data_IF_418696621296
#
_entry.id   IF_418696621296
#
_cell.length_a   1.000
_cell.length_b   1.000
_cell.length_c   1.000
_cell.angle_alpha   90.00
_cell.angle_beta   90.00
_cell.angle_gamma   90.00
#
_symmetry.space_group_name_H-M   'P 1'
#
loop_
_entity.id
_entity.type
_entity.pdbx_description
1 polymer ?
#
# COMPACT_ATOMS: atom_id res chain seq x y z
N UNK A 1 5.83 -25.75 19.53
CA UNK A 1 5.12 -24.66 19.64
C UNK A 1 5.59 -23.43 19.38
N UNK A 2 6.14 -22.97 20.24
CA UNK A 2 6.84 -21.66 20.51
C UNK A 2 7.73 -21.49 19.44
N UNK A 3 8.60 -22.19 19.00
CA UNK A 3 9.87 -22.19 18.12
C UNK A 3 9.20 -21.64 16.75
N UNK A 4 8.28 -22.73 16.04
CA UNK A 4 7.48 -22.57 15.31
C UNK A 4 6.77 -20.79 14.42
N UNK A 5 6.22 -20.91 15.88
CA UNK A 5 5.36 -19.49 15.85
C UNK A 5 6.39 -18.30 15.66
N UNK A 6 7.50 -17.97 16.44
CA UNK A 6 8.62 -17.34 15.98
C UNK A 6 9.12 -17.05 14.78
N UNK A 7 9.58 -18.40 14.01
CA UNK A 7 9.90 -18.76 12.88
C UNK A 7 9.04 -18.18 11.57
N UNK A 8 7.48 -18.39 11.76
CA UNK A 8 6.51 -17.59 10.63
C UNK A 8 6.80 -16.38 11.30
N UNK A 9 6.47 -15.90 12.30
CA UNK A 9 6.64 -14.00 12.46
C UNK A 9 7.99 -13.53 11.87
N UNK A 10 9.10 -14.15 11.79
CA UNK A 10 10.45 -13.74 11.55
C UNK A 10 10.21 -14.12 9.97
N UNK A 11 9.45 -15.00 9.58
CA UNK A 11 9.47 -14.81 7.85
C UNK A 11 8.70 -14.29 7.17
N UNK A 12 7.70 -13.55 8.37
CA UNK A 12 6.45 -12.33 7.68
C UNK A 12 6.81 -11.04 7.77
N UNK A 13 8.13 -11.00 8.78
CA UNK A 13 8.73 -9.27 8.86
C UNK A 13 9.73 -9.30 7.69
N UNK A 14 10.74 -10.58 7.51
CA UNK A 14 11.67 -10.60 6.71
C UNK A 14 10.82 -10.28 4.95
N UNK A 15 9.56 -10.88 4.79
CA UNK A 15 8.53 -10.71 3.41
C UNK A 15 8.15 -9.17 3.39
N UNK A 16 7.74 -8.94 4.92
CA UNK A 16 7.29 -7.46 4.73
C UNK A 16 7.84 -6.74 4.36
N UNK A 17 9.53 -6.87 5.04
CA UNK A 17 10.23 -5.76 4.97
C UNK A 17 10.96 -5.76 2.79
N UNK A 18 10.69 -6.41 2.37
CA UNK A 18 11.05 -6.19 1.34
C UNK A 18 10.33 -5.84 0.57
N UNK A 19 9.18 -5.78 0.12
CA UNK A 19 7.90 -5.15 0.17
C UNK A 19 8.22 -3.93 0.44
N UNK A 20 8.52 -3.12 1.32
CA UNK A 20 8.39 -1.91 2.29
C UNK A 20 9.55 -1.06 1.43
N UNK A 21 10.91 -1.79 1.21
CA UNK A 21 12.10 -1.33 0.67
C UNK A 21 11.75 -1.16 -1.27
N UNK A 22 11.04 -2.35 -1.89
CA UNK A 22 10.51 -1.85 -3.05
C UNK A 22 9.88 -0.94 -3.50
N UNK A 23 8.62 -0.75 -2.59
CA UNK A 23 7.94 0.61 -2.40
C UNK A 23 8.40 1.63 -2.32
N UNK A 24 9.36 1.93 -1.40
CA UNK A 24 9.95 2.88 -0.91
C UNK A 24 10.91 3.30 -2.51
N UNK A 25 11.83 2.44 -2.72
CA UNK A 25 12.79 3.00 -3.93
C UNK A 25 11.92 3.23 -5.29
N UNK A 26 10.66 2.60 -5.18
CA UNK A 26 10.12 3.16 -6.48
C UNK A 26 8.71 3.99 -6.30
N UNK A 27 8.96 4.56 -6.17
CA UNK A 27 7.25 5.86 -5.07
C UNK A 27 6.84 6.29 -6.14
N UNK A 28 6.29 5.78 -7.66
CA UNK A 28 5.71 6.52 -8.24
C UNK A 28 4.84 4.88 -8.85
N UNK A 29 3.65 4.66 -7.64
CA UNK A 29 3.06 3.31 -8.17
C UNK A 29 1.90 3.81 -8.84
N UNK A 30 1.17 2.53 -9.03
CA UNK A 30 -0.71 2.88 -9.66
C UNK A 30 -0.94 1.91 -9.00
N UNK A 31 -2.44 2.14 -8.52
CA UNK A 31 -3.22 1.90 -7.64
C UNK A 31 -4.54 1.27 -8.49
N UNK A 32 -4.76 -0.28 -8.94
CA UNK A 32 -5.57 -0.53 -9.32
C UNK A 32 -6.67 -1.08 -8.40
N UNK A 33 -8.44 0.23 -8.76
CA UNK A 33 -9.42 -0.88 -7.77
C UNK A 33 -10.74 -0.88 -8.49
N UNK A 34 -11.39 -1.76 -8.44
CA UNK A 34 -12.96 -2.00 -8.92
C UNK A 34 -14.17 -0.53 -8.84
N UNK A 35 -14.46 0.04 -9.89
CA UNK A 35 -15.27 1.22 -9.98
C UNK A 35 -16.48 0.66 -9.33
N UNK A 36 -17.50 1.62 -8.87
CA UNK A 36 -18.98 1.62 -8.60
C UNK A 36 -19.89 1.10 -9.87
N UNK A 37 -19.29 1.57 -11.12
CA UNK A 37 -19.79 0.66 -12.50
C UNK A 37 -19.20 -0.12 -12.53
N UNK A 38 -18.30 -1.10 -12.02
CA UNK A 38 -18.17 -2.69 -12.29
C UNK A 38 -16.82 -2.55 -12.88
N UNK A 39 -16.03 -1.53 -13.43
CA UNK A 39 -14.92 -1.35 -14.36
C UNK A 39 -14.42 -1.05 -13.45
N UNK A 40 -12.80 -1.56 -14.14
CA UNK A 40 -11.35 -1.69 -13.91
C UNK A 40 -11.07 -0.07 -13.68
N UNK A 41 -10.47 0.28 -12.79
CA UNK A 41 -10.18 1.90 -12.22
C UNK A 41 -8.50 1.99 -12.36
N UNK A 42 -7.37 2.40 -12.50
CA UNK A 42 -6.05 2.30 -12.52
C UNK A 42 -5.58 4.49 -12.21
N UNK A 43 -5.07 4.44 -11.41
CA UNK A 43 -3.99 5.96 -11.41
C UNK A 43 -2.91 5.59 -10.51
N UNK A 44 -2.26 6.90 -10.53
CA UNK A 44 -0.88 7.21 -9.85
C UNK A 44 -1.75 7.35 -8.24
N UNK A 45 -0.38 6.47 -7.30
CA UNK A 45 -0.79 6.20 -5.77
C UNK A 45 0.29 6.32 -4.82
N UNK A 46 0.70 6.73 -4.12
CA UNK A 46 1.79 6.72 -3.18
C UNK A 46 2.02 5.93 -1.55
N UNK A 47 2.43 4.91 -1.85
CA UNK A 47 3.07 4.26 -0.34
C UNK A 47 3.42 4.97 0.41
N UNK A 48 2.72 5.65 2.20
CA UNK A 48 3.16 6.32 2.67
C UNK A 48 4.35 5.40 3.52
N UNK A 49 4.43 4.71 4.06
CA UNK A 49 5.51 3.83 5.23
C UNK A 49 4.41 2.65 5.98
N UNK A 50 5.22 1.91 6.28
CA UNK A 50 5.26 0.73 7.02
C UNK A 50 4.86 1.14 8.78
N UNK A 51 3.69 0.82 9.61
CA UNK A 51 3.49 1.16 11.11
C UNK A 51 2.87 -0.06 11.22
N UNK A 52 3.12 -0.61 12.54
CA UNK A 52 2.57 -1.85 13.07
C UNK A 52 2.25 -2.99 12.17
N UNK A 53 3.10 -3.53 11.29
CA UNK A 53 2.86 -4.59 10.32
C UNK A 53 1.98 -4.06 9.45
N UNK A 54 1.43 -3.00 9.24
CA UNK A 54 0.62 -3.14 7.78
C UNK A 54 1.33 -1.85 7.28
N UNK A 55 1.17 -1.38 6.04
CA UNK A 55 1.19 -0.89 4.91
C UNK A 55 0.02 0.04 4.63
N UNK A 56 0.66 1.36 5.02
CA UNK A 56 -0.22 2.52 4.92
C UNK A 56 -0.09 3.41 3.34
N UNK A 57 -0.98 3.80 3.22
CA UNK A 57 -1.28 4.98 2.14
C UNK A 57 -2.56 5.86 2.46
N UNK A 58 -2.69 7.38 1.96
CA UNK A 58 -3.47 7.99 2.13
C UNK A 58 -3.74 8.45 1.07
N UNK A 59 -5.26 9.67 1.37
CA UNK A 59 -5.86 9.77 -0.10
C UNK A 59 -6.97 10.50 0.65
N UNK A 60 -7.93 11.49 0.11
CA UNK A 60 -8.83 12.22 0.49
C UNK A 60 -10.28 11.38 0.04
N UNK A 61 -11.55 12.13 1.14
CA UNK A 61 -12.80 11.52 1.11
C UNK A 61 -13.76 11.54 -0.02
N UNK A 62 -13.02 12.80 -0.51
CA UNK A 62 -14.12 13.33 -1.59
C UNK A 62 -13.96 12.65 -3.07
N UNK A 63 -12.80 11.84 -3.11
CA UNK A 63 -12.24 11.37 -4.90
C UNK A 63 -12.99 10.17 -4.54
N UNK A 64 -13.01 9.97 -5.85
CA UNK A 64 -13.68 8.45 -6.29
C UNK A 64 -13.27 7.13 -6.18
N UNK A 65 -11.86 7.17 -6.17
CA UNK A 65 -11.22 6.39 -6.00
C UNK A 65 -11.18 5.73 -4.39
N UNK A 66 -11.77 6.15 -3.31
CA UNK A 66 -11.99 6.57 -1.87
C UNK A 66 -13.16 6.02 -1.70
N UNK A 67 -14.38 6.28 -2.52
CA UNK A 67 -15.93 5.73 -2.91
C UNK A 67 -16.02 4.53 -3.52
N UNK A 68 -15.38 4.00 -4.49
CA UNK A 68 -14.78 3.21 -4.61
C UNK A 68 -14.33 1.50 -3.69
N UNK A 69 -13.01 2.11 -3.56
CA UNK A 69 -12.81 1.27 -2.16
C UNK A 69 -13.10 1.03 -1.19
N UNK A 70 -14.60 2.01 -0.62
CA UNK A 70 -15.52 1.75 0.46
C UNK A 70 -16.50 0.60 -0.24
N UNK A 71 -17.29 0.61 -1.41
CA UNK A 71 -17.62 -0.09 -2.09
C UNK A 71 -17.46 -1.70 -2.34
N UNK A 72 -16.12 -1.84 -2.50
CA UNK A 72 -15.32 -2.80 -3.04
C UNK A 72 -14.17 -2.69 -2.59
N UNK A 73 -13.74 -3.11 -1.62
CA UNK A 73 -12.16 -3.39 -0.82
C UNK A 73 -10.82 -3.80 -1.81
N UNK A 74 -10.97 -4.27 -2.88
CA UNK A 74 -10.04 -4.99 -3.71
C UNK A 74 -9.17 -4.40 -4.40
N UNK A 75 -7.98 -4.21 -4.00
CA UNK A 75 -7.08 -3.35 -4.98
C UNK A 75 -5.52 -4.01 -5.31
N UNK A 76 -5.02 -3.58 -6.03
CA UNK A 76 -3.91 -4.07 -6.44
C UNK A 76 -2.94 -2.69 -6.67
N UNK A 77 -2.25 -3.03 -6.07
CA UNK A 77 -0.95 -1.81 -6.16
C UNK A 77 0.87 -2.77 -7.55
N UNK A 78 0.82 -1.69 -8.27
CA UNK A 78 1.66 -1.84 -8.98
C UNK A 78 3.00 -0.77 -9.15
N UNK A 79 4.39 -1.16 -9.45
CA UNK A 79 5.35 -0.56 -10.06
C UNK A 79 6.39 -1.31 -10.28
N UNK A 80 7.14 -1.00 -11.29
CA UNK A 80 8.25 -1.09 -12.13
C UNK A 80 9.19 -0.65 -11.86
N UNK A 81 10.64 -1.42 -11.59
CA UNK A 81 11.94 -0.74 -11.23
C UNK A 81 12.35 -0.28 -12.65
N UNK A 82 13.42 0.89 -12.44
CA UNK A 82 14.47 1.15 -13.45
C UNK A 82 14.85 -0.10 -14.60
N UNK A 83 15.39 -1.44 -13.33
CA UNK A 83 16.11 -2.75 -14.22
C UNK A 83 14.84 -3.62 -14.47
N UNK A 84 13.78 -3.04 -14.78
CA UNK A 84 12.57 -3.94 -15.15
C UNK A 84 12.38 -4.84 -13.96
N UNK A 85 11.96 -4.96 -12.59
CA UNK A 85 11.81 -5.52 -11.52
C UNK A 85 10.55 -4.76 -11.36
N UNK A 86 9.73 -5.92 -10.80
CA UNK A 86 8.16 -5.09 -11.06
C UNK A 86 7.36 -6.01 -9.35
N UNK A 87 6.96 -5.17 -8.57
CA UNK A 87 5.35 -5.80 -7.48
C UNK A 87 4.17 -5.85 -8.32
N UNK A 88 3.54 -6.57 -7.73
CA UNK A 88 2.24 -6.82 -7.43
C UNK A 88 1.83 -7.11 -6.45
N UNK A 89 1.08 -5.91 -5.89
CA UNK A 89 0.80 -6.13 -4.52
C UNK A 89 -0.78 -6.48 -4.18
N UNK A 90 -1.50 -6.99 -4.01
CA UNK A 90 -2.52 -7.38 -4.01
C UNK A 90 -3.14 -7.38 -2.04
N UNK A 91 -4.42 -6.71 -1.91
CA UNK A 91 -5.00 -6.64 -0.18
C UNK A 91 -6.48 -6.09 -0.46
N UNK A 92 -6.87 -5.85 0.35
CA UNK A 92 -8.11 -4.87 1.13
C UNK A 92 -7.93 -3.92 1.20
N UNK A 93 -8.35 -2.82 0.99
CA UNK A 93 -8.05 -1.46 1.32
C UNK A 93 -9.00 -1.33 2.82
N UNK A 94 -8.62 -1.20 3.70
CA UNK A 94 -9.45 -0.82 4.98
C UNK A 94 -8.95 0.60 5.59
N UNK A 95 -10.23 1.68 5.95
CA UNK A 95 -9.80 2.69 6.21
C UNK A 95 -9.98 2.80 7.70
N UNK A 96 -8.94 3.44 8.74
CA UNK A 96 -9.13 3.51 9.70
C UNK A 96 -8.29 4.93 10.12
N UNK A 97 -9.32 5.57 10.80
CA UNK A 97 -9.12 7.10 11.34
C UNK A 97 -7.96 6.70 12.57
N UNK A 98 -6.68 6.62 12.06
CA UNK A 98 -5.31 6.23 13.26
C UNK A 98 -4.64 8.11 12.81
N UNK A 99 -4.61 8.52 14.09
CA UNK A 99 -3.95 10.28 14.39
C UNK A 99 -2.47 9.76 13.99
N UNK A 100 -1.37 8.88 14.85
CA UNK A 100 -0.84 8.78 15.00
C UNK A 100 0.01 8.26 12.84
N UNK A 101 -0.38 7.76 12.86
CA UNK A 101 -0.54 7.25 11.17
C UNK A 101 -0.82 8.71 10.38
N UNK A 102 -1.75 9.18 10.45
CA UNK A 102 -1.99 10.71 9.54
C UNK A 102 -1.01 12.01 10.29
N UNK A 103 -0.28 11.76 11.01
CA UNK A 103 0.59 12.65 11.40
C UNK A 103 1.64 12.11 10.51
N UNK A 104 1.88 11.14 10.51
CA UNK A 104 3.29 10.27 10.27
C UNK A 104 3.45 10.71 8.51
N UNK A 105 1.90 10.48 7.63
CA UNK A 105 2.27 11.11 6.06
C UNK A 105 2.37 12.56 6.25
N UNK A 106 2.14 13.33 7.11
CA UNK A 106 2.77 14.67 7.29
C UNK A 106 4.00 14.87 7.29
N UNK A 107 4.39 14.19 7.59
CA UNK A 107 6.55 14.21 7.17
C UNK A 107 6.14 14.27 5.81
N UNK A 108 5.82 13.87 4.42
CA UNK A 108 6.24 14.00 3.34
C UNK A 108 5.25 14.87 2.79
N UNK A 109 6.27 16.01 2.20
CA UNK A 109 6.30 17.56 1.76
C UNK A 109 4.65 17.48 1.09
N UNK A 110 4.85 16.80 -0.10
CA UNK A 110 3.51 16.72 -0.93
C UNK A 110 2.18 16.40 -0.42
N UNK A 111 2.18 15.46 0.47
CA UNK A 111 0.91 15.17 1.49
C UNK A 111 0.91 16.44 2.22
N UNK A 112 1.75 17.01 3.14
CA UNK A 112 1.79 18.64 4.00
C UNK A 112 1.17 19.28 3.01
N UNK A 113 1.77 19.74 1.49
CA UNK A 113 0.93 20.95 1.01
C UNK A 113 -0.02 20.42 0.70
N UNK A 114 -1.03 19.15 0.24
CA UNK A 114 -1.86 19.00 -0.07
C UNK A 114 -2.92 19.31 0.84
N UNK A 115 -2.73 18.62 2.23
CA UNK A 115 -3.89 18.40 3.11
C UNK A 115 -3.54 19.48 4.61
N UNK A 116 -2.55 20.14 4.74
CA UNK A 116 -1.66 21.46 5.89
C UNK A 116 -1.59 20.13 7.07
N UNK A 117 -2.84 19.85 7.50
CA UNK A 117 -2.66 18.99 8.71
C UNK A 117 -3.49 17.73 8.78
N UNK A 118 -2.99 16.61 9.74
CA UNK A 118 -3.17 15.70 10.07
C UNK A 118 -5.44 15.39 10.54
N UNK A 119 -5.12 16.46 10.74
CA UNK A 119 -6.84 17.32 11.39
C UNK A 119 -7.78 17.54 10.17
N UNK A 120 -7.22 17.31 8.96
CA UNK A 120 -8.11 18.03 7.64
C UNK A 120 -9.30 16.46 7.95
N UNK A 121 -10.57 17.27 8.07
CA UNK A 121 -11.48 16.46 8.01
C UNK A 121 -11.61 15.47 6.48
N UNK A 122 -11.11 15.98 5.19
CA UNK A 122 -11.20 15.11 3.94
C UNK A 122 -9.91 14.08 3.88
N UNK A 123 -8.96 14.25 4.76
CA UNK A 123 -7.37 13.27 5.05
C UNK A 123 -8.44 12.54 5.28
N UNK A 124 -7.60 10.97 4.68
CA UNK A 124 -7.82 9.57 4.93
C UNK A 124 -7.22 8.93 4.82
N UNK A 125 -6.54 8.01 5.77
CA UNK A 125 -5.68 6.90 5.51
C UNK A 125 -6.29 5.54 5.47
N UNK A 126 -5.44 4.49 5.03
CA UNK A 126 -6.04 3.09 4.89
C UNK A 126 -4.92 2.60 5.04
N UNK A 127 -5.00 0.69 4.94
CA UNK A 127 -3.89 -0.22 5.07
C UNK A 127 -4.49 -1.35 4.50
N UNK A 128 -3.42 -1.99 4.00
CA UNK A 128 -4.02 -2.91 3.13
C UNK A 128 -4.22 -4.54 3.94
N UNK A 129 -5.47 -4.82 4.17
CA UNK A 129 -5.86 -6.20 4.78
C UNK A 129 -5.07 -7.49 3.93
N UNK A 130 -4.61 -8.49 4.57
CA UNK A 130 -4.10 -9.92 3.98
C UNK A 130 -3.24 -9.20 2.98
N UNK A 131 -1.91 -8.56 2.97
CA UNK A 131 -0.86 -8.21 1.74
C UNK A 131 -0.94 -9.54 1.11
N UNK A 132 -0.33 -9.80 0.05
CA UNK A 132 0.26 -10.69 -0.61
C UNK A 132 -0.01 -9.97 -1.66
N UNK A 133 1.09 -10.92 -2.66
CA UNK A 133 1.51 -10.80 -3.94
C UNK A 133 3.06 -11.64 -4.56
N UNK A 134 3.94 -10.48 -5.67
CA UNK A 134 4.69 -11.13 -6.05
C UNK A 134 5.95 -9.63 -6.60
N UNK A 135 7.19 -10.19 -6.33
CA UNK A 135 8.31 -9.44 -6.67
C UNK A 135 8.93 -10.45 -8.13
N UNK A 136 8.86 -9.76 -8.72
CA UNK A 136 9.66 -10.50 -9.94
C UNK A 136 10.33 -10.04 -10.92
N UNK A 137 11.27 -10.11 -11.76
CA UNK A 137 11.86 -9.79 -12.99
C UNK A 137 12.31 -10.71 -14.63
N UNK A 138 13.15 -10.39 -14.75
CA UNK A 138 12.93 -11.18 -16.64
C UNK A 138 14.50 -11.78 -16.11
N UNK A 139 15.09 -11.88 -14.90
CA UNK A 139 15.98 -12.94 -14.99
C UNK A 139 16.43 -14.49 -15.28
N UNK A 140 14.97 -14.94 -14.76
CA UNK A 140 14.75 -16.05 -15.23
C UNK A 140 14.83 -17.40 -13.55
N UNK A 141 14.74 -16.15 -12.75
CA UNK A 141 14.84 -16.48 -11.37
C UNK A 141 13.07 -16.91 -10.52
N UNK A 142 12.95 -17.93 -9.90
CA UNK A 142 11.71 -17.64 -9.23
C UNK A 142 10.66 -16.52 -9.23
N UNK A 143 9.78 -16.12 -9.41
CA UNK A 143 8.94 -14.58 -8.68
C UNK A 143 9.32 -14.93 -6.96
N UNK A 144 9.49 -13.79 -6.41
CA UNK A 144 9.68 -13.74 -4.98
C UNK A 144 8.36 -13.68 -4.07
N UNK A 145 7.17 -14.49 -3.42
CA UNK A 145 6.03 -14.70 -3.50
C UNK A 145 5.80 -14.28 -1.94
N UNK A 146 5.03 -13.59 -1.69
CA UNK A 146 4.78 -13.00 -0.09
C UNK A 146 3.18 -13.07 0.07
#
# INVERSE_FOLDING_TARGET
>A
TNLRCAKDSARKEIKMQKVVEFLQKNPVQYLATVGRDGKAKCRPFMFCFEQDGKLWFCTNNTKDVYKDMLANPEVEVSVSSPEYAWIRLNGKAVFEDNKSVKEGCMNNPIVKGQYQTADNPIFEVFYLENPHGVIADFSGNPPYEF
#
